data_IF_801545802250
#
_entry.id   IF_801545802250
#
_cell.length_a   1.000
_cell.length_b   1.000
_cell.length_c   1.000
_cell.angle_alpha   90.00
_cell.angle_beta   90.00
_cell.angle_gamma   90.00
#
_symmetry.space_group_name_H-M   'P 1'
#
loop_
_entity.id
_entity.type
_entity.pdbx_description
1 polymer ?
#
# COMPACT_ATOMS: atom_id res chain seq x y z
N UNK A 1 23.10 9.06 -10.12
CA UNK A 1 21.86 8.54 -10.34
C UNK A 1 21.71 8.39 -11.85
N UNK A 2 21.31 7.10 -12.26
CA UNK A 2 21.65 6.67 -13.76
C UNK A 2 20.23 7.08 -14.17
N UNK A 3 20.35 7.68 -15.30
CA UNK A 3 19.40 8.17 -16.33
C UNK A 3 19.16 7.56 -17.69
N UNK A 4 18.49 6.64 -18.23
CA UNK A 4 18.22 6.10 -18.78
C UNK A 4 16.78 6.49 -19.62
N UNK A 5 17.21 6.92 -20.63
CA UNK A 5 16.16 7.44 -22.18
C UNK A 5 15.46 6.21 -22.70
N UNK A 6 13.95 6.51 -22.73
CA UNK A 6 13.57 5.40 -23.44
C UNK A 6 12.13 6.08 -24.02
N UNK A 7 11.52 5.19 -25.04
CA UNK A 7 10.15 5.69 -25.26
C UNK A 7 9.25 4.78 -25.05
N UNK A 8 7.71 5.15 -25.00
CA UNK A 8 6.65 4.59 -24.66
C UNK A 8 5.98 4.09 -25.61
N UNK A 9 5.55 2.83 -25.70
CA UNK A 9 5.12 2.12 -26.74
C UNK A 9 3.60 1.17 -26.28
N UNK A 10 2.66 0.65 -27.29
CA UNK A 10 1.49 0.14 -26.90
C UNK A 10 1.71 -1.30 -26.54
N UNK A 11 1.34 -1.71 -25.33
CA UNK A 11 1.01 -2.89 -25.00
C UNK A 11 -0.28 -3.68 -25.08
N UNK A 12 -1.16 -4.15 -26.03
CA UNK A 12 -2.18 -4.53 -26.07
C UNK A 12 -3.06 -3.25 -25.97
N UNK A 13 -4.02 -3.15 -25.48
CA UNK A 13 -4.62 -1.57 -25.04
C UNK A 13 -3.81 -0.96 -24.26
N UNK A 14 -3.08 -1.11 -23.51
CA UNK A 14 -1.88 -0.30 -22.36
C UNK A 14 -0.98 0.42 -23.23
N UNK A 15 -0.42 1.74 -22.84
CA UNK A 15 1.22 2.34 -22.88
C UNK A 15 2.09 1.74 -21.94
N UNK A 16 3.03 1.14 -22.26
CA UNK A 16 4.08 0.52 -21.82
C UNK A 16 5.37 1.79 -21.88
N UNK A 17 6.11 0.98 -20.86
CA UNK A 17 7.78 1.82 -20.85
C UNK A 17 8.95 0.57 -20.64
N UNK A 18 10.02 0.69 -21.66
CA UNK A 18 10.50 -0.64 -21.36
C UNK A 18 11.60 -0.25 -19.95
N UNK A 19 11.50 -1.30 -19.09
CA UNK A 19 12.76 -0.91 -18.05
C UNK A 19 13.98 -1.57 -18.43
N UNK A 20 15.52 -1.13 -18.47
CA UNK A 20 16.51 -1.69 -18.32
C UNK A 20 16.72 -2.48 -17.37
N UNK A 21 17.15 -3.40 -17.48
CA UNK A 21 17.56 -4.59 -16.72
C UNK A 21 18.20 -3.82 -15.15
N UNK A 22 19.09 -2.79 -15.35
CA UNK A 22 19.52 -2.33 -14.02
C UNK A 22 18.42 -1.33 -13.39
N UNK A 23 17.09 -0.99 -13.68
CA UNK A 23 16.13 -0.35 -13.44
C UNK A 23 14.77 -1.54 -13.27
N UNK A 24 15.29 -3.04 -13.34
CA UNK A 24 14.14 -3.96 -13.55
C UNK A 24 13.60 -4.20 -12.06
N UNK A 25 12.14 -4.51 -12.07
CA UNK A 25 12.03 -5.58 -10.80
C UNK A 25 11.90 -6.80 -10.93
N UNK A 26 12.04 -7.70 -9.68
CA UNK A 26 12.09 -8.59 -10.02
C UNK A 26 10.26 -9.48 -10.89
N UNK A 27 10.43 -10.31 -11.07
CA UNK A 27 9.33 -11.13 -11.83
C UNK A 27 7.94 -11.13 -10.81
N UNK A 28 7.10 -10.77 -10.86
CA UNK A 28 6.07 -10.54 -10.37
C UNK A 28 5.76 -9.98 -9.10
N UNK A 29 6.64 -8.47 -9.02
CA UNK A 29 6.60 -7.67 -8.59
C UNK A 29 5.30 -6.73 -8.85
N UNK A 30 4.32 -6.86 -7.52
CA UNK A 30 3.32 -5.66 -8.05
C UNK A 30 4.09 -4.38 -8.09
N UNK A 31 3.49 -3.44 -8.43
CA UNK A 31 3.70 -1.63 -8.25
C UNK A 31 2.87 -0.86 -7.81
N UNK A 32 3.08 0.08 -7.33
CA UNK A 32 1.86 1.08 -7.15
C UNK A 32 2.56 2.38 -7.76
N UNK A 33 1.41 3.06 -8.71
CA UNK A 33 1.65 4.16 -9.64
C UNK A 33 0.99 5.76 -9.43
N UNK A 34 1.51 6.39 -8.95
CA UNK A 34 1.21 7.71 -9.00
C UNK A 34 1.62 8.79 -9.48
N UNK A 35 0.61 9.68 -9.75
CA UNK A 35 1.57 10.52 -11.18
C UNK A 35 1.28 12.00 -10.55
N UNK A 36 2.19 12.81 -10.68
CA UNK A 36 2.16 14.06 -10.04
C UNK A 36 2.58 15.13 -10.92
N UNK A 37 1.57 15.25 -12.23
CA UNK A 37 2.34 16.34 -13.28
C UNK A 37 3.11 15.66 -14.55
N UNK A 38 3.91 15.80 -14.66
CA UNK A 38 4.88 15.09 -16.00
C UNK A 38 5.92 13.86 -14.60
N UNK A 39 5.43 13.72 -13.51
CA UNK A 39 6.43 12.60 -13.06
C UNK A 39 5.77 11.50 -12.49
N UNK A 40 6.18 10.09 -12.82
CA UNK A 40 5.48 9.46 -12.48
C UNK A 40 6.13 8.35 -11.81
N UNK A 41 5.86 8.25 -10.73
CA UNK A 41 6.57 7.48 -9.48
C UNK A 41 6.17 6.13 -9.41
N UNK A 42 7.11 5.18 -9.49
CA UNK A 42 6.95 3.21 -9.31
C UNK A 42 7.40 3.51 -7.98
N UNK A 43 6.61 2.74 -7.74
CA UNK A 43 6.61 1.64 -6.12
C UNK A 43 6.61 0.46 -6.10
N UNK A 44 7.40 -0.23 -5.02
CA UNK A 44 6.89 -1.65 -4.78
C UNK A 44 6.14 -1.55 -4.36
N UNK A 45 4.52 -2.37 -4.22
CA UNK A 45 3.69 -2.31 -3.53
C UNK A 45 3.40 -3.31 -2.59
N UNK A 46 3.94 -3.06 -1.35
CA UNK A 46 4.08 -3.44 0.15
C UNK A 46 2.52 -4.06 0.21
N UNK A 47 1.71 -3.77 -0.05
CA UNK A 47 -0.13 -4.09 -0.06
C UNK A 47 -0.51 -5.72 -0.74
N UNK A 48 0.89 -6.33 -1.75
CA UNK A 48 0.78 -7.61 -2.18
C UNK A 48 0.06 -8.38 -1.14
N UNK A 49 -1.16 -8.20 -0.22
CA UNK A 49 -1.52 -9.28 0.33
C UNK A 49 -1.11 -9.38 1.65
N UNK A 50 -1.74 -8.96 2.83
CA UNK A 50 -1.60 -8.77 4.60
C UNK A 50 -0.40 -8.79 4.69
N UNK A 51 -0.40 -7.11 4.97
CA UNK A 51 0.59 -6.17 6.20
C UNK A 51 1.20 -7.39 6.81
N UNK A 52 2.27 -7.40 7.12
CA UNK A 52 2.86 -8.69 8.06
C UNK A 52 2.41 -7.94 9.48
N UNK A 53 2.05 -9.10 10.33
CA UNK A 53 2.02 -8.75 11.69
C UNK A 53 2.82 -7.80 12.38
N UNK A 54 4.86 -8.19 12.08
CA UNK A 54 5.60 -7.11 12.17
C UNK A 54 5.45 -5.81 11.60
N UNK A 55 4.96 -5.37 10.20
CA UNK A 55 4.96 -4.24 10.12
C UNK A 55 4.36 -3.73 10.20
N UNK A 56 2.74 -4.41 10.70
CA UNK A 56 1.65 -3.13 10.90
C UNK A 56 2.15 -3.06 12.65
N UNK A 57 2.65 -3.77 13.62
CA UNK A 57 3.63 -3.59 14.59
C UNK A 57 4.44 -2.51 14.56
N UNK A 58 4.95 -2.00 13.16
CA UNK A 58 5.99 -0.97 13.31
C UNK A 58 5.46 0.27 13.18
N UNK A 59 4.58 -0.03 12.44
CA UNK A 59 3.76 1.60 11.55
C UNK A 59 2.85 1.78 12.94
N UNK A 60 2.28 0.95 13.41
CA UNK A 60 1.26 1.14 14.81
C UNK A 60 1.97 1.79 15.96
N UNK A 61 3.03 1.67 16.07
CA UNK A 61 4.64 1.99 17.01
C UNK A 61 5.37 3.35 16.63
N UNK A 62 4.64 4.15 15.35
CA UNK A 62 4.97 5.46 15.02
C UNK A 62 3.69 6.80 15.74
N UNK A 63 2.96 6.12 15.66
CA UNK A 63 1.50 6.47 15.79
C UNK A 63 1.61 7.02 17.34
N UNK A 64 0.94 8.59 17.69
CA UNK A 64 1.76 8.78 19.10
C UNK A 64 0.87 8.13 20.35
N UNK A 65 1.15 7.75 21.39
CA UNK A 65 0.74 6.77 22.75
C UNK A 65 -1.20 7.45 22.26
N UNK A 66 -1.96 6.68 22.58
CA UNK A 66 -3.53 6.51 23.09
C UNK A 66 -3.38 7.21 24.71
N UNK A 67 -4.47 8.41 24.99
CA UNK A 67 -3.98 8.52 26.45
C UNK A 67 -4.92 7.59 27.13
N UNK A 68 -5.96 7.01 26.68
CA UNK A 68 -6.80 5.89 27.00
C UNK A 68 -7.34 5.13 26.17
N UNK A 69 -7.53 3.74 26.92
CA UNK A 69 -8.13 2.71 26.28
C UNK A 69 -9.33 2.57 26.11
N UNK A 70 -10.28 2.58 25.13
CA UNK A 70 -11.48 2.23 25.47
C UNK A 70 -11.62 0.66 26.38
N UNK A 71 -12.88 0.77 27.57
CA UNK A 71 -13.29 -0.26 27.68
C UNK A 71 -14.53 -0.90 26.89
N UNK A 72 -14.62 -1.75 26.14
CA UNK A 72 -15.62 -2.43 25.78
C UNK A 72 -17.02 -2.35 26.64
N UNK A 73 -17.91 -2.05 26.32
CA UNK A 73 -19.44 -2.03 27.01
C UNK A 73 -19.54 -3.80 26.71
N UNK A 74 -19.73 -4.35 27.65
CA UNK A 74 -20.46 -5.85 27.87
C UNK A 74 -21.66 -5.52 27.73
N UNK A 75 -22.46 -4.62 27.87
CA UNK A 75 -23.93 -5.02 27.95
C UNK A 75 -24.51 -4.06 27.00
N UNK A 76 -24.45 -4.13 25.93
CA UNK A 76 -24.24 -3.63 24.45
C UNK A 76 -26.04 -3.51 23.81
N UNK A 77 -26.89 -4.21 24.74
CA UNK A 77 -28.53 -4.69 24.55
C UNK A 77 -29.29 -4.12 25.84
N UNK A 78 -29.99 -3.17 25.54
CA UNK A 78 -31.15 -2.91 26.62
C UNK A 78 -31.93 -4.37 26.80
N UNK A 79 -32.27 -3.87 27.89
CA UNK A 79 -33.51 -5.03 28.83
C UNK A 79 -34.82 -4.80 28.32
N UNK A 80 -35.19 -5.92 27.76
CA UNK A 80 -36.80 -6.02 27.58
C UNK A 80 -37.55 -6.51 28.44
N UNK A 81 -38.41 -5.73 28.75
CA UNK A 81 -39.89 -6.12 29.38
C UNK A 81 -41.14 -6.86 28.57
N UNK A 82 -40.84 -8.17 29.29
CA UNK A 82 -42.08 -8.98 28.95
C UNK A 82 -42.00 -10.34 27.74
N UNK A 83 -40.71 -10.96 28.83
CA UNK A 83 -40.39 -11.58 28.42
C UNK A 83 -39.98 -13.12 29.50
#
# INVERSE_FOLDING_TARGET
MATHKTKTFKSGNSQAVRLPKALAFPEGTELEMERDGDVITLRPTLRSGKISFKQMMAELRKLPDVTDIEVRDTDIFPEREGL
#
